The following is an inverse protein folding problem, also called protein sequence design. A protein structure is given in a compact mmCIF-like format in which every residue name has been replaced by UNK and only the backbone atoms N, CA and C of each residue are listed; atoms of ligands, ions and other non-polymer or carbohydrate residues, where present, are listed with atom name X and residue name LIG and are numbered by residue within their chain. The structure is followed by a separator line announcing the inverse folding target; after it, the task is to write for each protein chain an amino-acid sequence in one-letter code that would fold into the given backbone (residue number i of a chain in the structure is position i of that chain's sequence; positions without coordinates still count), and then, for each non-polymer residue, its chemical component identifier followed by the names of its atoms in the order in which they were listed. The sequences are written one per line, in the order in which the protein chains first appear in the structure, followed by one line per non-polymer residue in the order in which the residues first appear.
data_IF_084007690760
#
_entry.id   IF_084007690760
#
_cell.length_a   1.000
_cell.length_b   1.000
_cell.length_c   1.000
_cell.angle_alpha   90.00
_cell.angle_beta   90.00
_cell.angle_gamma   90.00
#
_symmetry.space_group_name_H-M   'P 1'
#
loop_
_entity.id
_entity.type
_entity.pdbx_description
1 polymer ?
#
# COMPACT_ATOMS: atom_id res chain seq x y z
N UNK A 1 -5.34 -12.53 -27.91
CA UNK A 1 -6.34 -11.03 -27.90
C UNK A 1 -5.06 -9.88 -28.08
N UNK A 2 -5.33 -8.90 -28.71
CA UNK A 2 -3.79 -7.65 -28.76
C UNK A 2 -4.89 -6.58 -28.04
N UNK A 3 -3.81 -6.55 -26.95
CA UNK A 3 -3.64 -4.93 -26.01
C UNK A 3 -3.25 -4.25 -26.56
N UNK A 4 -3.65 -2.96 -26.52
CA UNK A 4 -2.84 -1.63 -27.09
C UNK A 4 -2.30 -0.45 -25.68
N UNK A 5 -3.06 -0.89 -24.70
CA UNK A 5 -2.50 -0.41 -23.37
C UNK A 5 -3.03 -1.26 -22.01
N UNK A 6 -2.36 -1.11 -21.20
CA UNK A 6 -2.63 -1.80 -20.17
C UNK A 6 -2.30 -0.69 -18.55
N UNK A 7 -2.75 -1.06 -17.32
CA UNK A 7 -2.64 -0.76 -16.44
C UNK A 7 -2.24 -1.79 -15.43
N UNK A 8 -1.36 -1.54 -14.63
CA UNK A 8 -0.85 -2.76 -13.91
C UNK A 8 -0.25 -2.92 -12.88
N UNK A 9 -1.02 -3.12 -11.92
CA UNK A 9 -1.53 -3.01 -10.26
C UNK A 9 -0.01 -3.49 -9.74
N UNK A 10 0.60 -4.68 -10.39
CA UNK A 10 1.83 -4.75 -9.74
C UNK A 10 3.11 -4.43 -10.44
N UNK A 11 3.70 -3.19 -10.18
CA UNK A 11 4.74 -2.45 -10.73
C UNK A 11 6.21 -3.37 -10.96
N UNK A 12 6.38 -3.99 -9.82
CA UNK A 12 7.59 -4.89 -10.00
C UNK A 12 7.56 -5.75 -10.82
N UNK A 13 6.72 -6.68 -10.95
CA UNK A 13 6.38 -7.76 -12.23
C UNK A 13 6.32 -6.89 -13.36
N UNK A 14 5.41 -6.10 -13.43
CA UNK A 14 5.02 -5.47 -15.09
C UNK A 14 6.32 -4.65 -15.30
N UNK A 15 7.32 -4.09 -14.57
CA UNK A 15 8.46 -3.61 -14.84
C UNK A 15 9.58 -4.57 -15.39
N UNK A 16 9.68 -6.14 -14.44
CA UNK A 16 10.76 -6.95 -14.76
C UNK A 16 9.95 -7.92 -16.08
N UNK A 17 8.89 -8.18 -15.94
CA UNK A 17 8.61 -9.01 -17.28
C UNK A 17 7.94 -8.25 -18.36
N UNK A 18 7.70 -7.39 -18.01
CA UNK A 18 6.82 -6.60 -19.07
C UNK A 18 7.56 -5.55 -19.57
N UNK A 19 8.41 -4.47 -18.92
CA UNK A 19 8.76 -3.00 -19.64
C UNK A 19 10.83 -3.60 -19.74
N UNK A 20 11.68 -4.22 -18.77
CA UNK A 20 12.29 -5.06 -19.39
C UNK A 20 12.78 -6.04 -20.34
N UNK A 21 11.48 -6.71 -20.47
CA UNK A 21 11.64 -7.25 -22.21
C UNK A 21 11.19 -6.42 -23.25
N UNK A 22 11.00 -5.43 -22.92
CA UNK A 22 10.09 -4.61 -24.28
C UNK A 22 8.48 -4.91 -24.61
N UNK A 23 8.00 -5.63 -23.79
CA UNK A 23 6.58 -5.63 -24.59
C UNK A 23 5.70 -4.84 -24.58
N UNK A 24 6.08 -3.69 -23.26
CA UNK A 24 5.52 -2.88 -23.16
C UNK A 24 6.49 -1.52 -23.26
N UNK A 25 5.76 -0.53 -23.47
CA UNK A 25 6.96 1.04 -23.33
C UNK A 25 5.88 2.18 -22.01
N UNK A 26 6.85 2.73 -21.74
CA UNK A 26 6.24 3.60 -20.52
C UNK A 26 6.15 4.99 -21.51
N UNK A 27 5.25 5.90 -21.44
CA UNK A 27 4.76 7.16 -21.95
C UNK A 27 4.60 8.08 -21.03
N UNK A 28 4.94 9.51 -20.86
CA UNK A 28 4.52 10.36 -20.28
C UNK A 28 3.85 11.19 -20.51
N UNK A 29 2.59 12.05 -20.56
CA UNK A 29 2.08 13.12 -21.48
C UNK A 29 2.87 14.16 -21.32
N UNK A 30 3.27 15.14 -22.31
CA UNK A 30 3.93 15.95 -21.91
C UNK A 30 3.47 17.58 -21.47
N UNK A 31 1.98 17.42 -21.18
CA UNK A 31 1.32 18.63 -20.93
C UNK A 31 1.37 17.97 -19.20
N UNK A 32 1.37 16.66 -18.95
CA UNK A 32 1.14 16.65 -17.61
C UNK A 32 2.77 16.27 -16.62
N UNK A 33 3.75 16.39 -17.44
CA UNK A 33 5.28 16.88 -16.89
C UNK A 33 5.41 17.18 -15.82
N UNK A 34 5.24 18.17 -15.48
CA UNK A 34 5.21 19.66 -14.88
C UNK A 34 4.58 19.77 -13.10
N UNK A 35 3.66 18.36 -13.65
CA UNK A 35 2.74 17.93 -12.20
C UNK A 35 2.59 16.92 -11.54
N UNK A 36 3.26 15.91 -12.12
CA UNK A 36 3.99 14.35 -12.04
C UNK A 36 5.14 14.39 -11.27
N UNK A 37 4.90 14.36 -10.11
CA UNK A 37 6.55 13.97 -9.37
C UNK A 37 7.76 13.22 -10.58
N UNK A 38 8.93 13.14 -10.78
CA UNK A 38 9.91 12.23 -11.32
C UNK A 38 10.25 11.60 -10.85
N UNK A 39 9.76 10.90 -9.63
CA UNK A 39 9.85 9.32 -9.20
C UNK A 39 8.84 8.86 -9.86
N UNK A 40 7.25 9.08 -10.24
CA UNK A 40 6.30 8.33 -10.62
C UNK A 40 6.35 8.47 -12.61
N UNK A 41 7.47 9.44 -12.94
CA UNK A 41 7.41 9.64 -14.22
C UNK A 41 8.25 8.15 -15.39
N UNK A 42 8.92 7.26 -14.68
CA UNK A 42 9.50 6.29 -14.73
C UNK A 42 10.13 5.18 -14.17
N UNK A 43 9.40 4.24 -14.34
CA UNK A 43 7.91 4.18 -15.61
C UNK A 43 7.17 4.87 -15.25
N UNK A 44 5.62 5.21 -16.14
CA UNK A 44 4.56 6.02 -15.46
C UNK A 44 4.11 5.37 -14.61
N UNK A 45 3.87 6.04 -13.46
CA UNK A 45 2.75 5.86 -12.41
C UNK A 45 1.74 6.22 -12.20
N UNK A 46 0.31 6.25 -12.91
CA UNK A 46 -0.75 6.87 -13.39
C UNK A 46 -1.29 7.09 -11.95
N UNK A 47 -1.76 6.14 -10.97
CA UNK A 47 -2.24 5.54 -10.05
C UNK A 47 -1.48 5.15 -8.52
N UNK A 48 -1.71 5.95 -7.55
CA UNK A 48 -1.60 5.36 -6.45
C UNK A 48 -2.37 4.92 -5.58
N UNK A 49 -2.56 3.50 -5.16
CA UNK A 49 -3.39 2.80 -3.90
C UNK A 49 -2.93 2.68 -2.99
N UNK A 50 -3.68 3.55 -1.94
CA UNK A 50 -3.51 3.49 -0.37
C UNK A 50 -3.68 2.22 0.35
N UNK A 51 -2.70 1.65 1.38
CA UNK A 51 -3.07 0.49 1.99
C UNK A 51 -2.65 0.90 3.33
N UNK A 52 -4.06 1.15 4.34
CA UNK A 52 -3.76 1.95 5.46
C UNK A 52 -4.03 0.95 7.11
N UNK A 53 -3.64 1.38 7.69
CA UNK A 53 -3.77 0.81 9.16
C UNK A 53 -5.58 1.21 9.48
N UNK A 54 -6.19 0.93 9.71
CA UNK A 54 -7.91 0.98 10.55
C UNK A 54 -8.10 0.16 11.82
N UNK A 55 -9.07 0.79 12.27
CA UNK A 55 -9.40 0.08 13.86
C UNK A 55 -11.27 0.75 13.65
N UNK A 56 -11.77 0.48 14.38
CA UNK A 56 -12.89 0.13 14.61
C UNK A 56 -13.37 1.43 15.86
N UNK A 57 -14.05 2.11 15.01
CA UNK A 57 -15.00 3.63 15.58
C UNK A 57 -15.86 3.23 16.76
N UNK A 58 -16.71 2.12 16.55
CA UNK A 58 -17.64 1.83 17.43
C UNK A 58 -16.86 1.63 19.08
N UNK A 59 -15.42 1.09 18.98
CA UNK A 59 -14.72 0.66 19.69
C UNK A 59 -13.85 1.54 20.92
N UNK A 60 -13.29 2.59 19.81
CA UNK A 60 -12.38 3.30 20.01
C UNK A 60 -12.79 4.69 19.22
N UNK A 61 -12.43 6.18 19.71
CA UNK A 61 -12.77 6.94 19.48
C UNK A 61 -12.02 7.55 18.69
N UNK A 62 -10.38 7.25 18.50
CA UNK A 62 -9.07 7.25 18.08
C UNK A 62 -8.46 6.20 17.92
N UNK A 63 -7.77 6.17 17.06
CA UNK A 63 -6.87 4.68 16.38
C UNK A 63 -6.17 4.60 17.66
N UNK A 64 -6.11 2.87 18.73
CA UNK A 64 -5.66 2.74 19.78
C UNK A 64 -4.20 2.31 19.61
N UNK A 65 -3.59 2.39 18.22
CA UNK A 65 -2.14 2.56 18.42
C UNK A 65 -1.65 4.10 17.56
N UNK A 66 -0.46 3.95 18.31
CA UNK A 66 0.59 5.93 17.68
C UNK A 66 1.69 4.64 16.77
N UNK A 67 2.56 3.70 16.83
CA UNK A 67 3.60 3.51 16.66
C UNK A 67 3.43 1.70 16.02
N UNK A 68 3.79 1.30 14.44
CA UNK A 68 3.70 0.29 14.24
C UNK A 68 4.70 -0.92 14.89
N UNK A 69 5.33 -0.59 15.98
CA UNK A 69 5.94 -1.28 16.44
C UNK A 69 4.60 -2.08 17.95
N UNK A 70 4.32 -1.62 18.16
CA UNK A 70 3.21 -1.74 19.26
C UNK A 70 1.58 -2.82 18.57
N UNK A 71 2.11 -2.99 17.08
CA UNK A 71 1.55 -4.46 16.52
C UNK A 71 2.42 -5.55 17.13
N UNK A 72 3.24 -5.78 17.54
CA UNK A 72 3.88 -6.59 18.08
C UNK A 72 4.07 -6.74 19.55
N UNK A 73 3.92 -6.10 20.27
CA UNK A 73 3.22 -6.17 21.27
C UNK A 73 2.33 -7.38 22.11
N UNK A 74 2.52 -7.90 23.01
CA UNK A 74 1.75 -8.76 23.40
C UNK A 74 -0.27 -8.31 23.62
N UNK A 75 -0.18 -7.11 24.09
CA UNK A 75 -1.85 -6.86 23.70
C UNK A 75 -2.49 -7.30 22.41
N UNK A 76 -1.55 -6.63 21.47
CA UNK A 76 -2.32 -7.47 19.82
C UNK A 76 -1.83 -8.50 19.31
N UNK A 77 -1.55 -9.26 20.38
CA UNK A 77 -1.38 -10.57 19.82
C UNK A 77 -2.72 -11.26 18.95
N UNK A 78 -2.68 -12.14 18.13
CA UNK A 78 -4.02 -12.28 17.49
C UNK A 78 -5.46 -11.14 17.28
N UNK A 79 -4.52 -9.99 17.55
CA UNK A 79 -5.76 -8.62 17.12
C UNK A 79 -5.36 -7.73 15.76
N UNK A 80 -4.13 -7.92 15.35
CA UNK A 80 -4.14 -7.32 13.78
C UNK A 80 -4.33 -8.43 12.74
N UNK A 81 -5.21 -7.62 11.44
CA UNK A 81 -5.75 -8.53 10.63
C UNK A 81 -5.01 -7.93 9.20
N UNK A 82 -4.91 -8.81 8.70
CA UNK A 82 -4.02 -8.02 7.04
C UNK A 82 -4.28 -9.50 6.03
N UNK A 83 -4.20 -9.05 4.96
CA UNK A 83 -4.08 -10.19 3.70
C UNK A 83 -2.69 -10.98 4.05
N UNK A 84 -2.63 -12.47 4.10
CA UNK A 84 -1.61 -13.21 3.97
C UNK A 84 -0.74 -12.71 2.88
N UNK A 85 0.86 -11.86 3.14
CA UNK A 85 2.37 -11.74 2.27
C UNK A 85 2.01 -12.62 1.54
N UNK A 86 1.96 -13.83 1.69
CA UNK A 86 2.38 -15.43 1.21
C UNK A 86 1.23 -14.83 -0.19
N UNK A 87 0.28 -14.55 -0.53
CA UNK A 87 -0.57 -14.62 -1.02
C UNK A 87 -1.12 -13.06 -2.15
N UNK A 88 -0.13 -12.33 -1.14
CA UNK A 88 -0.53 -10.97 -2.06
C UNK A 88 1.15 -10.04 -2.48
N UNK A 89 1.46 -10.00 -3.37
CA UNK A 89 3.10 -9.63 -3.50
C UNK A 89 2.96 -8.00 -2.81
N UNK A 90 2.34 -7.19 -3.11
CA UNK A 90 2.62 -5.92 -2.69
C UNK A 90 2.39 -5.51 -1.17
N UNK A 91 2.15 -7.11 -0.19
CA UNK A 91 3.05 -6.74 1.31
C UNK A 91 4.06 -7.00 1.11
N UNK A 92 4.51 -8.09 0.61
CA UNK A 92 6.42 -8.16 0.54
C UNK A 92 7.20 -6.63 -0.32
N UNK A 93 6.42 -5.81 -1.47
CA UNK A 93 7.18 -5.21 -1.78
C UNK A 93 7.34 -3.95 -0.50
N UNK A 94 5.85 -3.93 -0.25
CA UNK A 94 6.02 -2.76 1.14
C UNK A 94 7.61 -3.31 1.72
N UNK A 95 7.63 -4.50 1.85
CA UNK A 95 8.42 -4.74 3.19
C UNK A 95 9.76 -4.73 2.17
N UNK A 96 10.65 -4.98 1.13
CA UNK A 96 11.24 -4.44 0.41
C UNK A 96 11.43 -3.53 0.37
N UNK A 97 10.37 -2.37 0.47
CA UNK A 97 10.43 -1.00 0.26
C UNK A 97 10.98 -0.23 1.63
N UNK A 98 9.93 -0.64 3.07
CA UNK A 98 10.92 0.19 4.36
C UNK A 98 12.04 -0.57 4.63
N UNK A 99 12.61 -1.95 4.35
CA UNK A 99 14.19 -2.15 3.95
C UNK A 99 14.56 -1.13 3.27
N UNK A 100 14.52 -1.09 2.24
CA UNK A 100 15.76 -0.50 1.47
C UNK A 100 15.60 1.23 1.64
N UNK A 101 14.70 1.62 2.25
CA UNK A 101 14.38 3.53 2.34
C UNK A 101 14.25 4.02 3.17
N UNK A 102 13.66 3.33 4.27
CA UNK A 102 12.48 3.68 5.27
C UNK A 102 13.57 2.91 6.65
N UNK A 103 14.20 1.64 6.20
CA UNK A 103 14.99 0.94 7.96
C UNK A 103 15.19 1.78 8.84
N UNK A 104 16.05 2.76 8.90
CA UNK A 104 15.97 3.93 9.94
C UNK A 104 14.86 4.56 10.61
N UNK A 105 13.88 4.76 9.80
CA UNK A 105 12.50 5.44 10.15
C UNK A 105 12.29 3.76 10.99
N UNK A 106 11.78 2.87 10.67
CA UNK A 106 11.70 1.82 11.51
C UNK A 106 12.38 1.90 12.68
N UNK A 107 13.93 2.01 12.62
CA UNK A 107 14.57 1.70 13.70
C UNK A 107 14.33 3.02 14.73
N UNK A 108 14.03 3.89 14.27
CA UNK A 108 13.72 5.39 15.21
C UNK A 108 12.47 5.09 15.84
N UNK A 109 11.66 4.52 15.42
CA UNK A 109 9.86 4.45 15.89
C UNK A 109 10.01 3.16 16.76
N UNK A 110 11.30 2.01 16.69
CA UNK A 110 11.38 1.20 17.95
C UNK A 110 11.88 2.26 19.43
N UNK A 111 13.10 3.16 18.94
CA UNK A 111 13.47 4.02 20.15
C UNK A 111 12.51 4.44 20.37
N UNK A 112 11.30 5.07 19.91
CA UNK A 112 10.62 6.41 20.67
C UNK A 112 9.22 4.96 20.94
N UNK A 113 9.22 4.06 20.77
CA UNK A 113 8.17 3.34 21.48
C UNK A 113 8.62 2.52 22.92
N UNK A 114 10.02 2.32 22.44
CA UNK A 114 10.71 1.64 24.04
C UNK A 114 11.23 2.13 24.41
N UNK A 115 11.63 3.26 24.35
CA UNK A 115 12.87 4.26 24.97
C UNK A 115 14.05 3.33 24.91
N UNK A 116 14.82 2.68 24.37
CA UNK A 116 15.56 2.05 24.06
C UNK A 116 15.86 1.61 22.23
N UNK A 117 17.33 1.69 21.87
CA UNK A 117 18.13 1.56 20.92
C UNK A 117 17.40 -0.36 20.43
N UNK A 118 16.82 -0.27 18.93
CA UNK A 118 16.72 -1.76 18.43
C UNK A 118 18.04 -2.56 18.80
N UNK A 119 17.84 -3.20 19.55
CA UNK A 119 19.36 -5.06 19.18
C UNK A 119 18.36 -6.31 18.65
N UNK A 120 19.01 -6.34 17.92
CA UNK A 120 18.90 -7.36 16.92
C UNK A 120 19.59 -8.18 15.97
N UNK A 121 19.16 -9.36 15.56
CA UNK A 121 20.40 -10.39 14.86
C UNK A 121 20.09 -10.40 13.31
N UNK A 122 18.29 -9.67 13.52
CA UNK A 122 18.11 -9.63 11.80
C UNK A 122 19.13 -8.34 11.07
N UNK A 123 18.91 -8.83 9.82
CA UNK A 123 19.88 -7.79 8.92
C UNK A 123 19.93 -6.30 8.69
N UNK A 124 18.24 -6.20 9.26
CA UNK A 124 17.38 -4.77 9.19
C UNK A 124 16.31 -4.92 10.46
N UNK A 125 16.05 -3.05 10.81
CA UNK A 125 15.21 -2.92 11.01
C UNK A 125 13.89 -3.68 10.90
N UNK A 126 13.27 -3.13 9.99
CA UNK A 126 12.46 -3.76 9.10
C UNK A 126 11.89 -5.43 9.16
N UNK A 127 13.24 -6.47 9.14
CA UNK A 127 13.33 -7.46 8.95
C UNK A 127 12.89 -8.16 10.47
N UNK A 128 13.12 -7.27 11.50
CA UNK A 128 13.09 -7.80 12.93
C UNK A 128 11.33 -7.47 13.36
N UNK A 129 11.32 -6.39 12.54
CA UNK A 129 9.48 -5.45 12.65
C UNK A 129 8.96 -6.74 11.88
N UNK A 130 9.05 -7.20 10.80
CA UNK A 130 8.05 -8.25 10.33
C UNK A 130 8.16 -9.75 10.83
N UNK A 131 9.73 -10.24 11.35
CA UNK A 131 9.76 -11.31 12.17
C UNK A 131 8.88 -11.17 13.53
N UNK A 132 8.72 -10.07 14.33
CA UNK A 132 8.18 -9.55 15.11
C UNK A 132 6.51 -9.81 15.32
N UNK A 133 5.90 -9.21 14.47
CA UNK A 133 4.77 -8.74 13.48
C UNK A 133 4.37 -10.51 13.19
N UNK A 134 4.95 -11.50 12.33
CA UNK A 134 4.41 -12.96 12.15
C UNK A 134 4.46 -13.82 13.34
N UNK A 135 5.30 -13.44 14.00
CA UNK A 135 4.87 -14.24 15.49
C UNK A 135 4.14 -13.43 16.69
N UNK A 136 3.25 -12.64 16.03
CA UNK A 136 2.28 -12.25 16.88
C UNK A 136 0.99 -12.43 16.60
N UNK A 137 0.98 -13.76 15.46
CA UNK A 137 0.01 -14.33 15.92
C UNK A 137 -1.38 -13.41 14.81
N UNK A 138 -1.00 -12.35 14.14
CA UNK A 138 -1.76 -11.79 13.12
C UNK A 138 -2.93 -12.73 12.43
N UNK A 139 -4.26 -12.40 12.17
CA UNK A 139 -4.98 -12.82 11.48
C UNK A 139 -4.72 -12.59 10.08
N UNK A 140 -4.53 -13.72 9.35
CA UNK A 140 -4.06 -13.95 7.81
C UNK A 140 -5.70 -14.04 7.58
N UNK A 141 -6.03 -12.58 6.21
CA UNK A 141 -7.29 -13.30 5.75
C UNK A 141 -6.75 -13.55 3.99
N UNK A 142 -7.98 -13.99 3.34
CA UNK A 142 -7.79 -14.36 2.01
C UNK A 142 -8.30 -13.49 1.56
N UNK A 143 -9.03 -12.04 1.80
CA UNK A 143 -9.02 -11.11 1.04
C UNK A 143 -9.18 -9.42 1.95
N UNK A 144 -9.39 -8.82 1.35
CA UNK A 144 -8.93 -7.45 2.18
C UNK A 144 -10.80 -7.32 2.54
N UNK A 145 -11.74 -7.98 2.00
CA UNK A 145 -12.83 -7.29 2.53
C UNK A 145 -12.92 -8.46 3.95
N UNK A 146 -12.40 -8.98 4.03
CA UNK A 146 -11.98 -10.25 5.50
C UNK A 146 -11.45 -9.52 6.20
N UNK A 147 -10.42 -8.87 5.86
CA UNK A 147 -9.89 -8.31 7.27
C UNK A 147 -10.24 -6.85 7.40
N UNK A 148 -11.17 -6.40 6.45
CA UNK A 148 -11.90 -4.74 6.66
C UNK A 148 -13.53 -5.33 7.81
N UNK A 149 -13.65 -7.11 7.05
CA UNK A 149 -15.26 -7.28 8.08
C UNK A 149 -14.03 -7.44 10.09
N UNK A 150 -13.05 -8.24 9.33
CA UNK A 150 -12.62 -8.69 11.17
C UNK A 150 -12.40 -7.20 11.72
N UNK A 151 -11.96 -6.29 11.09
CA UNK A 151 -11.41 -4.84 11.97
C UNK A 151 -12.96 -4.14 12.33
N UNK A 152 -13.72 -4.03 11.21
CA UNK A 152 -14.85 -2.73 11.00
C UNK A 152 -16.18 -3.35 11.76
N UNK A 153 -16.70 -4.73 11.90
CA UNK A 153 -17.86 -5.17 11.72
C UNK A 153 -18.63 -4.45 13.09
N UNK A 154 -19.84 -3.91 12.92
CA UNK A 154 -20.53 -3.40 14.19
C UNK A 154 -20.51 -4.52 15.18
N UNK A 155 -20.67 -4.40 16.48
CA UNK A 155 -20.98 -4.98 17.58
C UNK A 155 -20.05 -5.92 18.07
N UNK A 156 -18.87 -6.12 16.85
CA UNK A 156 -18.11 -6.82 17.23
C UNK A 156 -17.21 -6.92 18.35
N UNK A 157 -17.21 -8.03 19.08
CA UNK A 157 -16.39 -8.66 20.32
C UNK A 157 -14.92 -8.96 20.66
N UNK A 158 -14.39 -8.36 19.41
CA UNK A 158 -12.86 -8.69 19.60
C UNK A 158 -12.58 -7.25 18.64
N UNK A 159 -11.51 -6.88 19.38
CA UNK A 159 -11.32 -5.39 19.04
C UNK A 159 -9.24 -6.09 17.79
N UNK A 160 -9.80 -4.89 16.86
CA UNK A 160 -8.79 -5.68 15.73
C UNK A 160 -8.29 -4.37 15.22
N UNK A 161 -7.24 -4.15 15.52
CA UNK A 161 -6.59 -3.22 14.19
C UNK A 161 -5.84 -4.20 12.62
N UNK A 162 -5.36 -3.37 12.04
CA UNK A 162 -5.33 -4.21 11.01
C UNK A 162 -4.84 -3.07 9.21
N UNK A 163 -4.26 -3.89 8.35
CA UNK A 163 -4.29 -2.73 6.88
C UNK A 163 -5.48 -3.67 6.35
N UNK A 164 -6.12 -2.74 5.64
CA UNK A 164 -7.28 -2.87 4.61
C UNK A 164 -6.98 -0.99 3.18
N UNK A 165 -7.24 -1.84 2.53
CA UNK A 165 -7.09 -0.66 0.95
C UNK A 165 -8.03 0.23 1.40
N UNK A 166 -7.84 1.55 1.25
CA UNK A 166 -8.80 2.53 1.59
C UNK A 166 -10.44 2.48 0.88
N UNK A 167 -10.51 1.78 -0.68
CA UNK A 167 -11.93 1.37 -0.72
C UNK A 167 -12.27 0.52 0.06
N UNK A 168 -12.40 0.49 1.15
CA UNK A 168 -13.10 -0.68 2.28
C UNK A 168 -13.80 0.46 3.07
N UNK A 169 -13.03 1.49 3.60
CA UNK A 169 -14.57 2.78 4.13
C UNK A 169 -15.43 2.69 3.52
N UNK A 170 -15.72 2.30 1.91
CA UNK A 170 -16.99 3.07 1.51
C UNK A 170 -18.46 2.03 2.44
N UNK A 171 -17.53 0.60 2.61
CA UNK A 171 -18.52 0.13 3.21
C UNK A 171 -19.17 0.53 4.62
N UNK A 172 -18.27 1.58 5.64
CA UNK A 172 -19.19 2.35 6.17
C UNK A 172 -20.70 2.91 6.10
N UNK A 173 -21.02 3.05 4.66
CA UNK A 173 -22.46 3.60 4.14
C UNK A 173 -22.96 2.56 4.50
N UNK A 174 -22.95 0.86 4.47
CA UNK A 174 -23.26 -0.29 4.57
C UNK A 174 -23.02 -0.53 6.71
N UNK A 175 -22.67 0.55 7.21
CA UNK A 175 -22.91 0.29 8.88
C UNK A 175 -21.53 -0.85 9.12
N UNK A 176 -20.17 -0.68 8.09
CA UNK A 176 -19.28 -1.19 9.09
C UNK A 176 -18.53 0.17 9.76
N UNK A 177 -17.88 -0.15 10.58
CA UNK A 177 -17.39 1.22 11.53
C UNK A 177 -15.70 1.55 11.52
N UNK A 178 -15.04 1.46 10.16
CA UNK A 178 -13.57 1.48 9.67
C UNK A 178 -13.34 3.08 10.32
N UNK A 179 -11.99 3.30 10.98
CA UNK A 179 -11.50 4.29 11.22
C UNK A 179 -9.97 4.46 10.70
N UNK A 180 -9.63 5.49 9.85
CA UNK A 180 -7.87 5.85 9.72
C UNK A 180 -7.51 5.99 10.92
N UNK A 181 -6.48 4.74 11.12
CA UNK A 181 -5.21 5.42 11.97
C UNK A 181 -4.03 6.05 11.64
N UNK A 182 -4.77 7.61 11.19
CA UNK A 182 -3.77 8.57 11.16
C UNK A 182 -3.36 9.30 12.65
N UNK A 183 -1.92 9.63 12.01
CA UNK A 183 -0.76 10.03 13.36
C UNK A 183 0.03 8.53 13.62
N UNK A 184 -0.55 7.73 12.84
CA UNK A 184 0.85 6.97 13.36
C UNK A 184 1.74 6.53 12.93
N UNK A 185 2.99 6.02 13.70
CA UNK A 185 4.54 6.06 13.27
C UNK A 185 5.21 4.85 12.76
N UNK A 186 6.14 4.48 11.65
CA UNK A 186 6.50 6.18 10.91
C UNK A 186 5.24 6.10 10.21
N UNK A 187 4.44 5.73 9.81
CA UNK A 187 3.58 5.80 8.57
C UNK A 187 2.36 5.66 8.81
N UNK A 188 1.23 5.96 8.27
CA UNK A 188 0.23 5.47 8.20
C UNK A 188 -0.43 4.31 7.17
N UNK A 189 0.44 3.68 6.59
CA UNK A 189 0.47 2.93 5.42
C UNK A 189 1.44 3.55 4.52
N UNK A 190 0.95 2.49 3.39
CA UNK A 190 1.73 3.09 1.74
C UNK A 190 1.05 2.90 0.50
N UNK A 191 1.36 4.34 -0.30
CA UNK A 191 0.92 4.24 -1.76
C UNK A 191 1.53 3.08 -2.44
N UNK A 192 0.43 2.17 -3.23
CA UNK A 192 0.98 0.90 -4.27
C UNK A 192 0.66 2.17 -5.38
N UNK A 193 1.78 1.18 -6.11
CA UNK A 193 1.70 2.20 -7.70
C UNK A 193 0.81 1.22 -8.85
N UNK A 194 0.36 2.03 -9.71
CA UNK A 194 -0.36 1.26 -11.00
C UNK A 194 0.29 2.28 -11.95
N UNK A 195 1.21 1.22 -13.07
CA UNK A 195 1.61 1.66 -14.27
C UNK A 195 0.98 1.80 -15.24
N UNK A 196 0.84 2.59 -15.71
CA UNK A 196 0.32 3.07 -16.58
C UNK A 196 1.47 2.64 -18.26
N UNK A 197 1.05 1.90 -19.22
CA UNK A 197 1.51 1.29 -20.14
C UNK A 197 1.25 1.13 -21.55
N UNK A 198 2.03 1.56 -22.29
CA UNK A 198 1.61 1.22 -24.02
C UNK A 198 2.39 -0.44 -24.38
N UNK A 199 1.24 -0.91 -25.52
CA UNK A 199 2.37 -2.27 -25.62
C UNK A 199 2.74 -1.71 -27.03
N UNK A 200 4.13 -2.54 -27.16
CA UNK A 200 5.10 -2.00 -28.12
C UNK A 200 4.28 -2.53 -30.03
N UNK A 201 3.68 -3.84 -29.81
CA UNK A 201 3.08 -3.72 -30.36
C UNK A 201 1.93 -3.01 -31.29
N UNK A 202 1.28 -2.37 -30.49
CA UNK A 202 0.05 -1.54 -30.64
C UNK A 202 -0.38 -0.91 -32.27
N UNK A 203 -1.44 -1.32 -33.14
CA UNK A 203 -2.04 -0.91 -33.75
C UNK A 203 -2.29 0.49 -33.43
N UNK A 204 -2.37 1.07 -32.04
CA UNK A 204 -3.14 2.22 -32.07
C UNK A 204 -2.72 2.86 -30.65
N UNK A 205 -1.35 3.04 -31.20
CA UNK A 205 -0.67 4.21 -30.00
C UNK A 205 -1.19 4.98 -29.45
N UNK A 206 -1.37 6.28 -30.32
CA UNK A 206 -2.22 7.74 -30.35
C UNK A 206 -3.31 7.18 -29.03
N UNK A 207 -4.02 6.32 -29.63
CA UNK A 207 -5.64 6.01 -28.91
C UNK A 207 -4.89 5.60 -27.23
N UNK A 208 -4.10 4.61 -27.36
CA UNK A 208 -3.65 4.26 -25.77
C UNK A 208 -3.25 4.78 -25.31
N UNK A 209 -2.39 6.04 -25.82
CA UNK A 209 -1.88 7.38 -25.45
C UNK A 209 -2.67 8.33 -24.89
N UNK A 210 -3.55 8.52 -25.50
CA UNK A 210 -5.12 9.45 -24.95
C UNK A 210 -5.63 8.83 -23.83
N UNK A 211 -6.08 7.20 -23.80
CA UNK A 211 -6.24 6.60 -22.64
C UNK A 211 -5.51 6.79 -21.25
N UNK A 212 -4.24 7.03 -21.65
CA UNK A 212 -3.69 6.85 -20.33
C UNK A 212 -3.72 8.33 -19.92
N UNK A 213 -3.53 9.58 -20.73
CA UNK A 213 -3.88 10.67 -20.42
C UNK A 213 -5.35 11.30 -19.43
N UNK A 214 -6.10 10.61 -20.62
CA UNK A 214 -7.51 10.71 -19.78
C UNK A 214 -7.78 10.10 -18.39
N UNK A 215 -6.97 8.90 -17.97
CA UNK A 215 -7.13 8.11 -16.76
C UNK A 215 -6.34 9.29 -15.70
N UNK A 216 -5.63 10.05 -15.87
CA UNK A 216 -4.70 10.89 -15.29
C UNK A 216 -5.87 12.38 -15.38
N UNK A 217 -6.70 12.77 -15.59
CA UNK A 217 -7.56 13.85 -15.72
C UNK A 217 -8.45 13.40 -14.20
N UNK A 218 -8.92 14.40 -13.61
CA UNK A 218 -10.03 14.32 -12.97
C UNK A 218 -11.12 13.27 -13.35
N UNK A 219 -11.93 13.36 -14.17
CA UNK A 219 -12.80 12.76 -14.91
C UNK A 219 -12.31 10.97 -14.85
N UNK A 220 -11.34 11.43 -15.74
CA UNK A 220 -10.73 9.50 -16.02
C UNK A 220 -10.23 8.58 -14.50
N UNK A 221 -10.14 9.29 -13.72
CA UNK A 221 -9.79 8.92 -11.97
C UNK A 221 -10.99 8.60 -11.30
N UNK A 222 -12.04 8.98 -11.21
CA UNK A 222 -13.11 9.57 -10.76
C UNK A 222 -13.38 8.38 -10.20
N UNK A 223 -14.03 7.17 -10.64
CA UNK A 223 -14.42 6.09 -10.40
C UNK A 223 -13.51 5.50 -9.59
N UNK A 224 -12.13 5.39 -9.73
CA UNK A 224 -11.24 4.97 -8.47
C UNK A 224 -10.69 5.47 -7.31
N UNK A 225 -11.46 7.25 -7.56
CA UNK A 225 -10.51 8.47 -6.36
C UNK A 225 -11.57 8.17 -5.47
N UNK A 226 -13.06 7.72 -5.63
CA UNK A 226 -14.53 7.43 -4.53
C UNK A 226 -13.39 6.76 -3.90
N UNK A 227 -12.64 5.50 -4.50
CA UNK A 227 -11.89 4.44 -3.33
C UNK A 227 -10.78 4.88 -2.73
N UNK A 228 -10.47 6.23 -3.04
CA UNK A 228 -9.14 6.65 -2.52
C UNK A 228 -7.88 6.59 -3.19
N UNK A 229 -8.24 6.02 -4.34
CA UNK A 229 -6.87 5.74 -5.45
C UNK A 229 -6.51 7.27 -5.94
N UNK A 230 -5.59 7.47 -5.34
CA UNK A 230 -5.17 9.19 -6.37
C UNK A 230 -4.48 8.76 -7.23
N UNK A 231 -4.38 10.17 -8.01
CA UNK A 231 -3.75 9.93 -9.47
C UNK A 231 -2.31 10.94 -9.30
N UNK A 232 -1.46 10.20 -9.93
CA UNK A 232 -0.01 10.76 -9.73
C UNK A 232 -0.05 12.40 -10.06
N UNK A 233 -0.94 12.79 -11.30
CA UNK A 233 -1.26 14.40 -11.46
C UNK A 233 -1.70 15.31 -10.38
N UNK A 234 -0.45 15.83 -9.70
CA UNK A 234 -0.76 16.27 -8.44
C UNK A 234 -2.05 17.62 -8.59
N UNK A 235 -2.04 17.73 -9.78
CA UNK A 235 -3.41 19.12 -9.50
C UNK A 235 -4.99 18.10 -9.31
N UNK A 236 -5.02 17.29 -9.61
CA UNK A 236 -6.11 15.91 -9.39
C UNK A 236 -6.33 15.87 -8.45
N UNK A 237 -7.45 16.04 -7.66
CA UNK A 237 -7.80 15.83 -5.80
C UNK A 237 -9.04 14.58 -6.23
N UNK A 238 -8.65 13.64 -4.57
CA UNK A 238 -9.91 12.66 -4.58
C UNK A 238 -11.12 13.64 -4.57
N UNK A 239 -12.15 12.71 -4.83
CA UNK A 239 -13.47 13.23 -4.57
C UNK A 239 -13.62 13.94 -2.94
N UNK A 240 -14.56 14.97 -2.62
CA UNK A 240 -15.38 15.62 -1.60
C UNK A 240 -15.77 14.48 -0.49
N UNK A 241 -16.50 13.50 -1.04
CA UNK A 241 -16.99 12.24 -0.34
C UNK A 241 -16.33 10.90 -0.28
N UNK A 242 -14.97 11.30 -0.38
CA UNK A 242 -13.90 9.82 -0.15
C UNK A 242 -14.50 9.51 0.89
N UNK A 243 -14.73 8.16 1.09
CA UNK A 243 -14.83 7.52 2.72
C UNK A 243 -13.72 7.45 3.59
N UNK A 244 -12.84 7.38 3.03
CA UNK A 244 -11.25 7.02 4.23
C UNK A 244 -10.90 8.71 4.73
N UNK A 245 -11.33 9.66 3.82
CA UNK A 245 -10.26 10.69 4.49
C UNK A 245 -8.92 10.97 4.18
N UNK A 246 -8.64 9.88 3.45
CA UNK A 246 -6.89 9.89 3.06
C UNK A 246 -6.39 11.34 2.25
N UNK A 247 -6.65 12.06 1.84
CA UNK A 247 -6.77 13.45 1.05
C UNK A 247 -5.54 14.52 2.23
N UNK A 248 -6.49 14.40 3.66
CA UNK A 248 -5.89 14.96 4.53
C UNK A 248 -4.46 14.39 4.81
N UNK A 249 -4.07 13.04 4.78
CA UNK A 249 -3.23 12.44 5.52
C UNK A 249 -1.95 11.75 4.35
N UNK A 250 -2.52 12.57 3.34
CA UNK A 250 -1.54 11.98 1.88
C UNK A 250 0.01 11.98 2.00
N UNK A 251 0.72 13.13 2.92
CA UNK A 251 2.06 13.66 3.28
C UNK A 251 2.46 12.07 4.49
N UNK A 252 1.28 11.39 5.15
CA UNK A 252 1.79 10.55 6.06
C UNK A 252 2.08 9.06 5.44
N UNK A 253 1.51 9.08 4.52
CA UNK A 253 1.59 8.04 3.77
C UNK A 253 3.08 7.43 3.36
N UNK A 254 3.95 6.35 3.60
CA UNK A 254 4.93 6.05 2.82
C UNK A 254 4.73 6.06 1.45
N UNK A 255 5.66 6.35 1.03
CA UNK A 255 6.19 6.64 -0.95
C UNK A 255 6.92 5.50 -1.31
N UNK A 256 6.19 5.29 -1.79
CA UNK A 256 6.91 3.90 -2.98
C UNK A 256 7.77 4.12 -3.84
N UNK A 257 8.92 3.84 -3.88
CA UNK A 257 10.14 4.20 -4.79
C UNK A 257 10.10 2.98 -6.02
N UNK A 258 9.49 3.39 -7.31
CA UNK A 258 9.79 2.77 -8.30
C UNK A 258 11.07 2.59 -9.25
N UNK A 259 12.04 3.20 -8.53
CA UNK A 259 13.51 3.01 -9.18
C UNK A 259 14.63 1.72 -8.30
N UNK A 260 13.48 1.26 -7.15
CA UNK A 260 14.20 -0.25 -6.48
C UNK A 260 12.87 -1.33 -6.93
N UNK A 261 12.26 -1.44 -8.01
CA UNK A 261 11.22 -2.28 -8.23
C UNK A 261 11.99 -3.94 -8.51
N UNK A 262 13.01 -4.04 -9.10
CA UNK A 262 13.91 -4.76 -9.26
C UNK A 262 14.53 -5.81 -7.84
N UNK A 263 14.84 -4.85 -6.79
CA UNK A 263 15.62 -5.32 -5.44
C UNK A 263 13.69 -5.32 -5.07
N UNK A 264 12.75 -4.81 -4.92
CA UNK A 264 11.01 -5.93 -4.39
C UNK A 264 11.19 -6.90 -5.16
N UNK A 265 11.12 -7.01 -6.26
CA UNK A 265 10.96 -8.38 -7.32
C UNK A 265 11.53 -9.58 -6.63
N UNK A 266 13.14 -9.22 -6.69
CA UNK A 266 14.15 -10.28 -6.17
C UNK A 266 13.92 -10.55 -4.71
N UNK A 267 13.68 -9.99 -4.03
CA UNK A 267 13.83 -10.21 -2.41
C UNK A 267 11.97 -10.79 -2.19
N UNK A 268 10.82 -11.21 -3.06
CA UNK A 268 9.67 -11.78 -2.73
C UNK A 268 9.51 -12.77 -1.96
N UNK A 269 10.97 -13.53 -2.18
CA UNK A 269 10.75 -14.84 -1.90
C UNK A 269 11.56 -15.01 -0.42
N UNK A 270 12.25 -14.09 -0.48
CA UNK A 270 12.94 -14.11 0.91
C UNK A 270 11.83 -13.35 2.05
N UNK A 271 10.95 -12.88 2.12
CA UNK A 271 10.29 -12.19 2.82
C UNK A 271 8.91 -13.20 2.50
N UNK A 272 8.66 -13.90 2.22
CA UNK A 272 8.22 -15.19 2.45
C UNK A 272 8.04 -16.29 3.27
N UNK A 273 9.57 -16.44 2.81
CA UNK A 273 10.21 -16.97 3.77
C UNK A 273 10.15 -16.89 5.58
N UNK A 274 10.81 -15.65 5.35
CA UNK A 274 10.99 -14.98 6.61
C UNK A 274 9.39 -14.72 7.36
N UNK A 275 8.44 -14.52 6.60
CA UNK A 275 7.08 -14.75 6.93
C UNK A 275 6.62 -16.31 7.42
N UNK A 276 6.68 -16.69 6.89
CA UNK A 276 6.51 -18.18 7.06
C UNK A 276 6.93 -18.78 7.95
N UNK A 277 8.79 -18.86 8.19
CA UNK A 277 9.35 -19.59 9.47
C UNK A 277 8.58 -18.81 10.79
N UNK A 278 8.39 -17.93 10.85
CA UNK A 278 8.06 -17.00 12.13
C UNK A 278 6.30 -16.81 12.00
N UNK A 279 5.68 -17.26 11.63
CA UNK A 279 4.48 -17.17 11.70
C UNK A 279 4.14 -18.09 12.99
N UNK A 280 3.32 -17.56 13.70
CA UNK A 280 2.51 -17.93 14.99
C UNK A 280 1.07 -17.89 14.80
N UNK A 281 0.06 -18.67 14.77
CA UNK A 281 -1.01 -18.86 14.83
C UNK A 281 -1.53 -18.64 16.12
#
# INVERSE_FOLDING_TARGET
MRTDVAIIEDAPAGTVQLLNKGYVQSWVPDDLKGSIAARSQNPLTIVLAPNVFAYNTERHATCPITNLWQLTEPKWRGRVAMQAPTGKPAYTDWFSQMETHYDQQIRDAYQQEFGKPLQTDEKSATAAFVKALAGNGVLLTHSDNDAASAIGAPDSKTDFVGLVSTAKFRDNKQGMKLGLCNGLKPFIGWNYPSLGVVATGSKSPNSAKLFIHYLMSADGIAPQGIDGKMSTNQQVKLPADEASGIEKYRGELMVYLTTTVQEDWDSRQDWQDLWSLNYKK
#
